data_IF_209634912981
#
_entry.id   IF_209634912981
#
_cell.length_a   1.000
_cell.length_b   1.000
_cell.length_c   1.000
_cell.angle_alpha   90.00
_cell.angle_beta   90.00
_cell.angle_gamma   90.00
#
_symmetry.space_group_name_H-M   'P 1'
#
loop_
_entity.id
_entity.type
_entity.pdbx_description
1 polymer ?
#
# COMPACT_ATOMS: atom_id res chain seq x y z
N UNK A 1 -22.79 -29.32 -4.91
CA UNK A 1 -22.12 -28.59 -3.61
C UNK A 1 -21.10 -28.37 -3.93
N UNK A 2 -20.62 -26.83 -4.49
CA UNK A 2 -19.20 -26.26 -4.64
C UNK A 2 -19.21 -25.30 -3.00
N UNK A 3 -19.26 -25.62 -2.14
CA UNK A 3 -18.91 -24.50 -1.41
C UNK A 3 -17.87 -25.02 -0.17
N UNK A 4 -16.66 -25.53 -1.04
CA UNK A 4 -15.43 -25.82 -0.70
C UNK A 4 -14.36 -25.43 -1.43
N UNK A 5 -13.77 -24.58 -1.49
CA UNK A 5 -12.42 -23.83 -1.96
C UNK A 5 -12.10 -22.40 -2.15
N UNK A 6 -12.58 -21.22 -1.71
CA UNK A 6 -12.69 -20.28 -2.17
C UNK A 6 -12.25 -20.01 -0.25
N UNK A 7 -11.03 -20.29 0.12
CA UNK A 7 -10.50 -19.85 1.54
C UNK A 7 -10.78 -18.00 1.70
N UNK A 8 -11.16 -17.85 3.18
CA UNK A 8 -11.51 -16.13 3.37
C UNK A 8 -10.34 -15.34 3.46
N UNK A 9 -9.42 -15.86 2.12
CA UNK A 9 -7.67 -15.18 2.00
C UNK A 9 -8.11 -15.32 0.68
N UNK A 10 -8.98 -14.37 0.01
CA UNK A 10 -8.84 -14.81 -1.61
C UNK A 10 -8.01 -13.12 -1.85
N UNK A 11 -7.36 -13.22 -2.44
CA UNK A 11 -6.66 -11.94 -3.42
C UNK A 11 -7.52 -10.66 -3.75
N UNK A 12 -8.77 -10.55 -3.52
CA UNK A 12 -9.38 -9.80 -3.55
C UNK A 12 -9.31 -8.55 -2.06
N UNK A 13 -8.94 -9.62 -0.90
CA UNK A 13 -9.01 -8.43 0.15
C UNK A 13 -8.06 -7.21 -0.04
N UNK A 14 -7.02 -8.13 -0.73
CA UNK A 14 -6.24 -7.01 -1.00
C UNK A 14 -6.08 -5.76 -2.08
N UNK A 15 -6.36 -6.62 -2.70
CA UNK A 15 -6.86 -5.25 -4.05
C UNK A 15 -8.22 -4.02 -3.43
N UNK A 16 -9.19 -4.81 -3.15
CA UNK A 16 -9.83 -4.11 -2.06
C UNK A 16 -9.76 -3.02 -1.06
N UNK A 17 -8.63 -3.70 -0.24
CA UNK A 17 -8.30 -2.72 0.83
C UNK A 17 -7.51 -1.57 -0.08
N UNK A 18 -6.69 -2.00 -1.07
CA UNK A 18 -5.48 -0.98 -1.24
C UNK A 18 -6.72 0.18 -2.56
N UNK A 19 -7.76 -0.03 -3.28
CA UNK A 19 -8.72 0.50 -3.64
C UNK A 19 -9.43 1.26 -2.68
N UNK A 20 -9.51 0.81 -2.27
CA UNK A 20 -10.63 1.74 -1.11
C UNK A 20 -9.73 2.99 0.02
N UNK A 21 -8.46 2.22 0.17
CA UNK A 21 -7.53 3.07 0.97
C UNK A 21 -6.85 4.37 -0.17
N UNK A 22 -6.90 3.94 -1.39
CA UNK A 22 -6.79 5.00 -2.06
C UNK A 22 -7.83 5.80 -2.79
N UNK A 23 -9.01 5.61 -2.64
CA UNK A 23 -10.36 6.35 -2.47
C UNK A 23 -10.33 6.94 -1.58
N UNK A 24 -10.24 6.95 -0.16
CA UNK A 24 -10.11 7.66 0.65
C UNK A 24 -9.08 8.82 0.71
N UNK A 25 -7.60 7.84 0.69
CA UNK A 25 -6.82 9.57 0.31
C UNK A 25 -7.35 10.70 -1.01
N UNK A 26 -7.89 10.00 -2.24
CA UNK A 26 -8.45 11.01 -3.15
C UNK A 26 -9.50 11.82 -2.55
N UNK A 27 -10.27 11.22 -1.54
CA UNK A 27 -11.33 11.88 -0.82
C UNK A 27 -10.94 12.79 0.10
N UNK A 28 -9.62 13.25 0.52
CA UNK A 28 -9.17 14.01 1.64
C UNK A 28 -9.36 13.12 3.00
N UNK A 29 -9.61 11.71 2.97
CA UNK A 29 -9.54 11.42 4.24
C UNK A 29 -8.62 10.19 4.70
N UNK A 30 -7.25 11.11 4.58
CA UNK A 30 -6.45 10.28 5.39
C UNK A 30 -6.38 9.35 6.46
N UNK A 31 -7.18 9.29 7.12
CA UNK A 31 -6.90 8.82 8.31
C UNK A 31 -8.18 7.72 8.14
N UNK A 32 -8.80 7.72 7.38
CA UNK A 32 -10.28 6.18 7.02
C UNK A 32 -9.28 5.64 6.33
N UNK A 33 -8.09 6.06 5.50
CA UNK A 33 -7.67 5.08 4.83
C UNK A 33 -6.61 4.25 5.02
N UNK A 34 -6.32 4.50 6.55
CA UNK A 34 -5.29 3.49 7.16
C UNK A 34 -5.62 2.49 7.95
N UNK A 35 -6.69 2.41 8.17
CA UNK A 35 -7.05 0.90 8.71
C UNK A 35 -7.74 0.24 7.66
N UNK A 36 -7.95 0.27 6.25
CA UNK A 36 -8.13 -0.35 5.23
C UNK A 36 -7.04 -1.34 4.53
N UNK A 37 -5.92 0.04 4.57
CA UNK A 37 -4.56 -0.25 4.09
C UNK A 37 -3.57 -1.10 4.99
N UNK A 38 -3.63 -0.81 6.54
CA UNK A 38 -2.72 -1.75 7.22
C UNK A 38 -4.01 -3.38 6.67
N UNK A 39 -4.70 -3.45 6.89
CA UNK A 39 -5.41 -4.86 6.83
C UNK A 39 -5.21 -5.48 5.27
N UNK A 40 -4.64 -4.80 4.51
CA UNK A 40 -4.50 -5.45 3.30
C UNK A 40 -2.87 -5.96 3.55
N UNK A 41 -1.88 -4.74 3.95
CA UNK A 41 -0.80 -5.03 4.49
C UNK A 41 -0.29 -6.43 4.81
N UNK A 42 -1.38 -6.37 6.37
CA UNK A 42 -1.13 -7.51 7.22
C UNK A 42 -1.51 -9.10 6.48
N UNK A 43 -1.62 -9.41 5.13
CA UNK A 43 -2.11 -10.73 4.43
C UNK A 43 -0.75 -10.90 3.31
N UNK A 44 0.29 -9.51 3.18
CA UNK A 44 1.65 -10.11 2.85
C UNK A 44 2.10 -11.50 3.22
N UNK A 45 2.33 -12.09 2.68
CA UNK A 45 3.01 -13.37 3.17
C UNK A 45 1.62 -14.76 3.67
N UNK A 46 0.93 -14.28 3.60
CA UNK A 46 -0.28 -15.26 3.92
C UNK A 46 -0.64 -15.59 2.82
N UNK A 47 -1.53 -15.10 1.77
CA UNK A 47 -1.89 -15.33 0.47
C UNK A 47 -1.21 -14.89 -0.56
N UNK A 48 -0.97 -15.49 -1.78
CA UNK A 48 -0.80 -15.38 -2.99
C UNK A 48 -1.60 -14.23 -3.82
N UNK A 49 -0.77 -13.14 -4.12
CA UNK A 49 -1.08 -11.80 -4.61
C UNK A 49 0.61 -11.38 -5.00
N UNK A 50 0.10 -10.60 -6.16
CA UNK A 50 1.20 -9.75 -6.68
C UNK A 50 2.08 -8.90 -5.89
N UNK A 51 2.88 -9.05 -5.54
CA UNK A 51 3.96 -8.02 -4.94
C UNK A 51 4.11 -7.54 -4.85
N UNK A 52 3.85 -6.73 -6.10
CA UNK A 52 3.80 -4.74 -6.16
C UNK A 52 2.30 -4.11 -5.94
N UNK A 53 1.22 -4.66 -5.95
CA UNK A 53 -0.20 -4.64 -5.16
C UNK A 53 0.12 -4.00 -3.67
N UNK A 54 1.14 -4.91 -3.03
CA UNK A 54 1.93 -4.51 -1.48
C UNK A 54 2.64 -3.56 -1.74
N UNK A 55 3.44 -3.37 -2.57
CA UNK A 55 4.02 -2.28 -2.59
C UNK A 55 3.53 -0.32 -2.96
N UNK A 56 2.37 -1.02 -3.54
CA UNK A 56 1.26 0.19 -3.92
C UNK A 56 0.61 0.72 -2.46
N UNK A 57 0.30 -0.72 -1.91
CA UNK A 57 -0.65 -0.26 -0.25
C UNK A 57 0.74 -0.05 0.51
N UNK A 58 1.52 -0.13 0.35
CA UNK A 58 2.82 0.25 1.43
C UNK A 58 2.51 1.97 0.92
N UNK A 59 2.83 2.25 -0.29
CA UNK A 59 2.79 3.77 -0.39
C UNK A 59 1.46 4.54 -0.28
N UNK A 60 0.57 4.07 -0.14
CA UNK A 60 -0.93 4.66 0.18
C UNK A 60 -0.78 5.05 1.25
N UNK A 61 -0.26 3.75 2.00
CA UNK A 61 -0.58 4.08 3.54
C UNK A 61 0.41 4.60 3.96
N UNK A 62 1.93 5.18 3.50
CA UNK A 62 2.80 5.61 3.65
C UNK A 62 2.01 7.31 3.38
N UNK A 63 1.16 8.00 2.83
CA UNK A 63 0.71 9.20 1.69
C UNK A 63 -0.44 9.08 3.55
N UNK A 64 -1.69 8.65 3.72
CA UNK A 64 -2.25 8.39 4.64
C UNK A 64 -2.07 8.66 5.91
N UNK A 65 -0.98 8.03 6.16
CA UNK A 65 0.08 8.54 7.67
C UNK A 65 0.40 9.66 7.92
N UNK A 66 1.50 10.27 6.88
CA UNK A 66 1.88 11.48 6.47
C UNK A 66 0.83 12.67 6.62
N UNK A 67 -0.51 12.03 6.11
CA UNK A 67 -1.22 13.61 6.30
C UNK A 67 -2.23 13.32 7.50
N UNK A 68 -2.49 11.94 8.38
CA UNK A 68 -3.31 12.08 9.36
C UNK A 68 -2.00 12.32 10.61
N UNK A 69 -1.03 11.93 10.54
CA UNK A 69 -0.10 12.32 12.11
C UNK A 69 0.90 13.19 11.86
N UNK A 70 1.48 13.87 12.31
CA UNK A 70 2.83 14.83 12.48
C UNK A 70 3.75 13.60 13.21
N UNK A 71 3.78 13.05 14.13
CA UNK A 71 4.53 12.02 14.58
C UNK A 71 5.15 10.84 13.89
N UNK A 72 4.10 10.32 12.98
CA UNK A 72 4.34 9.28 12.12
C UNK A 72 5.05 9.80 10.49
N UNK A 73 5.58 10.52 10.54
CA UNK A 73 6.04 11.04 9.34
C UNK A 73 7.68 10.19 9.33
N UNK A 74 8.30 9.96 9.76
CA UNK A 74 9.69 9.28 10.09
C UNK A 74 9.07 8.18 9.10
N UNK A 75 8.10 7.17 9.92
CA UNK A 75 7.45 5.90 9.65
C UNK A 75 6.83 5.88 8.43
N UNK A 76 6.29 7.10 7.97
CA UNK A 76 5.54 6.78 6.95
C UNK A 76 6.61 7.31 5.54
N UNK A 77 7.96 7.81 5.51
CA UNK A 77 8.81 7.57 4.66
C UNK A 77 9.66 6.00 4.39
N UNK A 78 9.63 5.82 6.26
CA UNK A 78 10.44 4.55 6.01
C UNK A 78 9.34 3.38 4.98
N UNK A 79 8.18 3.52 5.45
CA UNK A 79 7.18 2.60 4.82
C UNK A 79 7.27 2.75 3.49
N UNK A 80 7.03 4.20 2.71
CA UNK A 80 7.47 4.65 1.07
C UNK A 80 8.43 3.65 1.00
N UNK A 81 9.58 4.17 1.23
CA UNK A 81 10.71 3.08 0.87
C UNK A 81 11.00 1.99 0.72
N UNK A 82 10.58 1.24 1.58
CA UNK A 82 9.91 -0.53 1.85
C UNK A 82 9.15 -0.91 0.54
N UNK A 83 8.20 0.08 0.01
CA UNK A 83 7.53 -0.19 -1.00
C UNK A 83 8.25 0.15 -2.78
N UNK A 84 9.02 1.15 -2.48
CA UNK A 84 9.62 1.36 -3.62
C UNK A 84 11.32 0.65 -3.76
N UNK A 85 11.76 -0.35 -2.50
CA UNK A 85 12.32 -1.75 -2.61
C UNK A 85 11.92 -2.99 -2.91
N UNK A 86 10.65 -2.91 -3.01
CA UNK A 86 9.45 -3.89 -3.40
C UNK A 86 9.70 -3.95 -5.02
N UNK A 87 9.14 -2.54 -5.63
CA UNK A 87 8.89 -2.33 -6.55
C UNK A 87 10.69 -2.68 -7.55
N UNK A 88 11.38 -2.00 -6.91
CA UNK A 88 13.26 -2.16 -7.46
C UNK A 88 13.34 -4.24 -8.14
N UNK A 89 12.71 -4.87 -6.80
CA UNK A 89 13.22 -6.23 -7.13
C UNK A 89 12.15 -6.93 -8.21
N UNK A 90 11.19 -6.32 -8.76
CA UNK A 90 10.23 -6.76 -9.80
C UNK A 90 10.81 -6.10 -10.74
N UNK A 91 11.50 -5.79 -10.54
CA UNK A 91 12.52 -5.58 -12.37
C UNK A 91 11.91 -3.79 -13.03
N UNK A 92 13.16 -3.61 -13.91
CA UNK A 92 12.97 -2.23 -14.37
C UNK A 92 11.77 -1.42 -15.42
N UNK A 93 10.93 -2.80 -15.00
CA UNK A 93 9.13 -1.80 -15.95
C UNK A 93 8.75 -0.88 -15.07
N UNK A 94 8.84 -1.03 -13.58
CA UNK A 94 8.39 0.10 -12.26
C UNK A 94 9.47 1.12 -11.95
N UNK A 95 9.87 1.82 -13.24
CA UNK A 95 11.05 2.93 -12.61
C UNK A 95 9.89 3.87 -12.65
N UNK A 96 8.84 4.47 -13.27
CA UNK A 96 8.03 5.12 -12.66
C UNK A 96 7.59 5.63 -11.22
N UNK A 97 6.78 4.27 -10.80
CA UNK A 97 6.50 4.07 -9.57
C UNK A 97 7.60 4.22 -8.47
N UNK A 98 8.71 3.80 -8.55
CA UNK A 98 10.05 3.92 -8.18
C UNK A 98 10.23 5.40 -7.94
N UNK A 99 10.10 6.18 -9.24
CA UNK A 99 10.87 7.33 -9.04
C UNK A 99 9.43 8.57 -8.59
N UNK A 100 8.02 8.01 -8.73
CA UNK A 100 7.39 8.69 -7.74
C UNK A 100 7.17 8.55 -6.39
N UNK A 101 8.08 7.66 -5.65
CA UNK A 101 8.24 7.39 -4.20
C UNK A 101 9.20 8.24 -3.94
N UNK A 102 10.60 8.03 -4.84
CA UNK A 102 11.75 8.62 -4.53
C UNK A 102 11.42 10.21 -4.58
N UNK A 103 10.43 10.76 -5.39
CA UNK A 103 10.23 12.23 -5.14
C UNK A 103 9.52 12.88 -4.30
N UNK A 104 8.60 12.04 -3.74
CA UNK A 104 7.73 11.88 -2.60
C UNK A 104 8.15 11.64 -1.33
N UNK A 105 9.16 11.18 -1.20
CA UNK A 105 9.92 11.01 -0.14
C UNK A 105 10.90 12.75 0.45
N UNK A 106 11.37 12.72 -0.81
CA UNK A 106 12.42 13.54 -1.01
C UNK A 106 11.38 15.21 -0.67
N UNK A 107 10.18 15.20 -1.29
CA UNK A 107 9.20 16.59 -1.03
C UNK A 107 7.82 16.18 -0.66
N UNK A 108 7.88 15.23 0.66
CA UNK A 108 6.53 14.85 1.05
C UNK A 108 5.38 16.19 1.21
N UNK A 109 4.23 16.16 0.81
CA UNK A 109 3.62 17.42 0.61
C UNK A 109 2.25 17.03 1.55
#
# INVERSE_FOLDING_TARGET
>A
MFERSLGAEHPYIVYAGNALGMARLSAGQPAEAIAPLERALALRGKIEADPTLFADTMFALAKARWRSDTGAKADAIALARAGRELFATQGERWTTEIAEIDAWTAAPG
#
